data_IF_568610699543
#
_entry.id   IF_568610699543
#
_cell.length_a   1.000
_cell.length_b   1.000
_cell.length_c   1.000
_cell.angle_alpha   90.00
_cell.angle_beta   90.00
_cell.angle_gamma   90.00
#
_symmetry.space_group_name_H-M   'P 1'
#
loop_
_entity.id
_entity.type
_entity.pdbx_description
1 polymer ?
#
# COMPACT_ATOMS: atom_id res chain seq x y z
N UNK A 1 -7.03 -11.78 34.41
CA UNK A 1 -7.47 -11.89 33.02
C UNK A 1 -6.44 -12.56 32.29
N UNK A 2 -6.57 -13.54 30.98
CA UNK A 2 -5.42 -14.24 30.03
C UNK A 2 -5.75 -13.42 28.99
N UNK A 3 -5.06 -12.84 28.45
CA UNK A 3 -4.34 -12.27 27.23
C UNK A 3 -4.76 -13.26 26.07
N UNK A 4 -5.89 -13.16 25.28
CA UNK A 4 -6.23 -14.11 24.54
C UNK A 4 -5.39 -13.16 23.14
N UNK A 5 -4.08 -14.19 22.96
CA UNK A 5 -2.89 -14.10 21.53
C UNK A 5 -3.68 -14.32 20.54
N UNK A 6 -4.30 -13.76 19.58
CA UNK A 6 -4.45 -14.41 17.71
C UNK A 6 -3.53 -14.43 17.15
N UNK A 7 -2.90 -15.79 16.95
CA UNK A 7 -1.57 -15.64 16.16
C UNK A 7 -1.95 -16.09 14.21
N UNK A 8 -3.19 -15.94 13.87
CA UNK A 8 -3.62 -15.80 12.80
C UNK A 8 -4.34 -15.16 12.53
N UNK A 9 -4.65 -15.19 11.04
CA UNK A 9 -5.84 -13.89 10.75
C UNK A 9 -7.03 -14.27 11.22
N UNK A 10 -7.72 -13.53 11.77
CA UNK A 10 -8.94 -13.34 12.39
C UNK A 10 -10.20 -13.34 11.23
N UNK A 11 -10.70 -14.61 10.72
CA UNK A 11 -11.77 -14.96 10.29
C UNK A 11 -12.85 -14.39 10.60
N UNK A 12 -13.18 -13.20 10.60
CA UNK A 12 -14.14 -11.80 10.67
C UNK A 12 -15.23 -12.59 10.11
N UNK A 13 -15.93 -13.60 10.92
CA UNK A 13 -16.94 -14.48 10.22
C UNK A 13 -17.71 -13.91 9.27
N UNK A 14 -17.58 -14.82 7.93
CA UNK A 14 -18.47 -14.57 6.96
C UNK A 14 -20.42 -14.18 7.11
N UNK A 15 -20.58 -12.88 7.56
CA UNK A 15 -21.72 -12.55 7.61
C UNK A 15 -22.34 -13.10 6.55
N UNK A 16 -23.33 -13.96 6.57
CA UNK A 16 -24.53 -14.79 6.25
C UNK A 16 -25.31 -13.96 5.82
N UNK A 17 -25.39 -13.50 3.89
CA UNK A 17 -26.12 -13.24 3.70
C UNK A 17 -27.53 -12.11 4.30
N UNK A 18 -26.92 -11.18 4.56
CA UNK A 18 -27.91 -10.19 4.80
C UNK A 18 -28.84 -9.99 3.19
N UNK A 19 -29.57 -10.78 3.04
CA UNK A 19 -30.40 -10.14 1.63
C UNK A 19 -31.14 -8.74 2.56
N UNK A 20 -30.31 -8.09 2.49
CA UNK A 20 -30.43 -6.65 2.52
C UNK A 20 -31.70 -5.69 0.88
N UNK A 21 -32.13 -5.45 1.61
CA UNK A 21 -33.12 -5.28 0.68
C UNK A 21 -32.40 -4.65 -1.08
N UNK A 22 -33.07 -5.41 -1.45
CA UNK A 22 -32.52 -5.26 -3.14
C UNK A 22 -31.76 -4.62 -4.26
N UNK A 23 -30.72 -5.24 -3.78
CA UNK A 23 -29.47 -5.10 -4.38
C UNK A 23 -29.23 -6.76 -5.18
N UNK A 24 -29.14 -6.98 -5.96
CA UNK A 24 -29.33 -8.48 -6.35
C UNK A 24 -28.52 -9.67 -5.51
N UNK A 25 -29.35 -10.16 -5.79
CA UNK A 25 -28.81 -11.98 -4.94
C UNK A 25 -27.73 -11.96 -4.83
N UNK A 26 -26.84 -11.55 -5.51
CA UNK A 26 -25.39 -12.39 -5.75
C UNK A 26 -24.39 -10.61 -4.54
N UNK A 27 -24.78 -10.13 -3.86
CA UNK A 27 -23.84 -9.52 -3.29
C UNK A 27 -23.83 -10.08 -1.51
N UNK A 28 -22.53 -10.32 -1.82
CA UNK A 28 -22.07 -11.00 -0.35
C UNK A 28 -21.37 -9.77 0.40
N UNK A 29 -21.63 -9.58 1.65
CA UNK A 29 -21.28 -8.87 2.36
C UNK A 29 -19.91 -9.44 3.08
N UNK A 30 -18.57 -9.48 2.54
CA UNK A 30 -17.33 -9.99 3.61
C UNK A 30 -16.96 -8.93 4.29
N UNK A 31 -16.61 -9.22 5.58
CA UNK A 31 -15.96 -8.35 6.35
C UNK A 31 -14.06 -8.76 6.40
N UNK A 32 -13.62 -7.06 5.78
CA UNK A 32 -12.17 -7.26 5.64
C UNK A 32 -11.80 -6.82 6.69
N UNK A 33 -10.37 -6.80 6.95
CA UNK A 33 -9.40 -6.32 7.68
C UNK A 33 -8.22 -5.34 6.67
N UNK A 34 -8.08 -3.83 7.26
CA UNK A 34 -7.05 -3.34 6.39
C UNK A 34 -5.76 -3.58 7.31
N UNK A 35 -5.04 -3.84 6.63
CA UNK A 35 -3.82 -4.06 7.51
C UNK A 35 -2.84 -2.78 6.92
N UNK A 36 -1.71 -2.31 8.13
CA UNK A 36 -1.10 -1.64 7.73
C UNK A 36 0.43 -1.50 8.12
N UNK A 37 0.88 -1.15 7.47
CA UNK A 37 2.79 -1.49 7.49
C UNK A 37 2.97 0.39 7.15
N UNK A 38 4.10 0.40 8.11
CA UNK A 38 4.86 1.64 8.20
C UNK A 38 6.37 1.92 8.26
N UNK A 39 7.14 2.30 7.43
CA UNK A 39 8.79 1.98 7.52
C UNK A 39 9.01 3.79 7.79
N UNK A 40 9.91 4.54 8.62
CA UNK A 40 11.11 5.54 8.48
C UNK A 40 11.55 5.52 7.03
N UNK A 41 11.88 6.13 6.11
CA UNK A 41 12.60 6.44 4.71
C UNK A 41 13.49 7.65 4.78
N UNK A 42 14.53 8.01 4.21
CA UNK A 42 15.16 9.14 3.75
C UNK A 42 15.20 9.50 2.16
N UNK A 43 15.65 10.72 1.84
CA UNK A 43 15.42 10.57 0.20
C UNK A 43 16.53 10.00 -0.32
N UNK A 44 16.72 8.65 -0.26
CA UNK A 44 17.39 8.24 -1.10
C UNK A 44 16.38 6.97 -1.53
N UNK A 45 16.70 5.84 -2.62
CA UNK A 45 16.40 4.96 -3.33
C UNK A 45 16.56 4.11 -2.73
N UNK A 46 15.71 3.10 -2.33
CA UNK A 46 16.09 1.96 -1.45
C UNK A 46 14.96 0.52 -1.02
N UNK A 47 15.10 -0.35 -1.26
CA UNK A 47 14.09 -1.49 -0.71
C UNK A 47 13.55 -0.97 0.41
N UNK A 48 12.27 -0.97 0.75
CA UNK A 48 11.45 -0.94 2.28
C UNK A 48 11.87 -2.33 2.91
N UNK A 49 11.69 -2.40 3.85
CA UNK A 49 10.95 -3.57 4.91
C UNK A 49 9.59 -4.18 4.73
N UNK A 50 8.76 -3.26 4.15
CA UNK A 50 7.25 -3.09 3.38
C UNK A 50 7.27 -4.77 2.87
N UNK A 51 6.44 -5.38 3.15
CA UNK A 51 6.63 -6.56 2.33
C UNK A 51 4.39 -6.93 2.55
N UNK A 52 4.01 -6.92 1.49
CA UNK A 52 2.60 -6.85 0.70
C UNK A 52 2.11 -8.46 0.47
N UNK A 53 2.00 -8.94 1.25
CA UNK A 53 1.18 -10.37 0.83
C UNK A 53 0.54 -10.73 -0.66
N UNK A 54 1.11 -11.84 -1.13
CA UNK A 54 0.46 -12.30 -2.31
C UNK A 54 -0.94 -11.95 -2.04
N UNK A 55 -2.10 -11.58 -3.34
CA UNK A 55 -3.59 -11.41 -3.29
C UNK A 55 -4.08 -10.65 -2.72
N UNK A 56 -3.42 -9.58 -2.38
CA UNK A 56 -3.82 -8.41 -1.44
C UNK A 56 -3.91 -7.42 -2.43
N UNK A 57 -5.02 -6.22 -1.98
CA UNK A 57 -5.29 -5.00 -2.62
C UNK A 57 -4.71 -4.30 -1.50
N UNK A 58 -4.10 -3.20 -2.52
CA UNK A 58 -3.79 -1.95 -2.00
C UNK A 58 -4.94 -0.75 -2.06
N UNK A 59 -4.87 -0.14 -0.70
CA UNK A 59 -6.00 0.34 -0.41
C UNK A 59 -5.80 1.91 -0.35
N UNK A 60 -4.53 2.19 -0.16
CA UNK A 60 -3.58 3.42 -0.06
C UNK A 60 -1.89 3.15 0.93
N UNK A 61 -1.48 4.41 -0.31
CA UNK A 61 -0.14 4.44 -0.06
C UNK A 61 0.03 5.93 0.33
N UNK A 62 0.97 6.47 1.24
CA UNK A 62 1.52 8.03 1.69
C UNK A 62 2.80 7.66 1.87
N UNK A 63 2.98 8.73 1.64
CA UNK A 63 4.60 9.16 2.02
C UNK A 63 3.90 10.58 3.19
N UNK A 64 4.70 10.58 4.53
CA UNK A 64 4.91 11.69 5.09
C UNK A 64 6.14 12.00 5.31
N UNK A 65 5.87 13.31 4.86
CA UNK A 65 7.19 14.01 5.16
C UNK A 65 7.92 14.92 6.18
N UNK A 66 8.52 14.91 6.60
CA UNK A 66 8.85 15.12 8.46
C UNK A 66 10.34 16.22 8.00
N UNK A 67 11.09 15.72 7.02
CA UNK A 67 12.03 17.09 6.70
C UNK A 67 12.02 17.07 5.55
N UNK A 68 11.92 18.38 4.90
CA UNK A 68 11.58 18.43 3.51
C UNK A 68 12.80 17.72 2.50
N UNK A 69 12.16 17.42 1.39
CA UNK A 69 13.01 16.72 0.82
C UNK A 69 13.88 17.60 -0.45
N UNK A 70 15.45 17.41 -0.08
CA UNK A 70 15.72 19.03 -1.14
C UNK A 70 16.07 18.37 -2.56
N UNK A 71 16.46 19.55 -3.28
CA UNK A 71 17.16 19.20 -4.92
C UNK A 71 15.46 19.96 -6.04
N UNK A 72 16.50 19.86 -7.22
CA UNK A 72 15.13 20.97 -8.11
C UNK A 72 14.08 19.54 -8.31
N UNK A 73 14.08 18.64 -8.64
CA UNK A 73 13.17 17.72 -8.15
C UNK A 73 13.29 16.41 -7.08
N UNK A 74 12.06 17.21 -5.94
CA UNK A 74 11.96 16.27 -4.87
C UNK A 74 11.07 15.43 -5.00
N UNK A 75 11.23 14.02 -5.56
CA UNK A 75 10.16 13.40 -5.63
C UNK A 75 10.19 11.85 -5.67
N UNK A 76 9.46 11.53 -5.41
CA UNK A 76 9.42 9.79 -5.49
C UNK A 76 8.74 8.75 -6.25
N UNK A 77 9.19 7.74 -6.68
CA UNK A 77 8.53 6.73 -7.40
C UNK A 77 8.45 5.69 -6.51
N UNK A 78 7.05 4.75 -6.10
CA UNK A 78 6.76 3.49 -5.54
C UNK A 78 6.45 2.60 -6.48
N UNK A 79 7.08 1.25 -5.83
CA UNK A 79 6.94 0.04 -6.93
C UNK A 79 7.32 -0.69 -5.47
N UNK A 80 7.92 -2.00 -6.21
CA UNK A 80 8.37 -3.25 -5.32
C UNK A 80 9.46 -3.45 -6.12
N UNK A 81 10.18 -4.50 -5.33
CA UNK A 81 11.68 -5.40 -5.94
C UNK A 81 11.63 -5.60 -7.65
N UNK A 82 12.12 -5.36 -8.34
CA UNK A 82 12.44 -6.01 -10.13
C UNK A 82 11.18 -4.60 -10.66
N UNK A 83 10.51 -4.04 -9.94
CA UNK A 83 9.78 -2.89 -10.70
C UNK A 83 9.64 -1.65 -10.15
N UNK A 84 10.63 -0.43 -10.03
CA UNK A 84 10.26 0.50 -9.74
C UNK A 84 9.29 1.62 -9.86
N UNK A 85 8.54 0.60 -10.92
CA UNK A 85 7.01 2.04 -11.69
C UNK A 85 6.27 1.16 -11.30
N UNK A 86 6.11 0.25 -10.76
CA UNK A 86 4.60 -0.80 -10.71
C UNK A 86 3.70 -0.06 -9.61
N UNK A 87 3.73 0.77 -8.89
CA UNK A 87 2.62 1.23 -8.18
C UNK A 87 2.73 2.40 -8.65
N UNK A 88 3.76 3.81 -9.05
CA UNK A 88 3.13 5.05 -9.29
C UNK A 88 4.19 5.46 -10.60
N UNK A 89 3.91 6.12 -11.13
CA UNK A 89 4.73 6.78 -12.02
C UNK A 89 5.91 7.35 -11.46
N UNK A 90 7.29 6.95 -12.27
CA UNK A 90 8.87 7.49 -11.24
C UNK A 90 8.40 8.96 -11.07
N UNK A 91 8.61 9.76 -10.17
CA UNK A 91 8.71 10.98 -9.93
C UNK A 91 7.15 11.32 -9.25
N UNK A 92 6.20 10.48 -9.32
CA UNK A 92 4.95 11.17 -8.85
C UNK A 92 4.58 11.10 -7.39
N UNK A 93 5.19 11.08 -6.69
CA UNK A 93 5.44 11.58 -5.23
C UNK A 93 5.62 12.28 -5.10
N UNK A 94 5.45 13.53 -4.87
CA UNK A 94 6.33 15.03 -4.18
C UNK A 94 6.79 14.70 -2.70
N UNK A 95 8.18 15.05 -2.40
CA UNK A 95 8.78 14.86 -1.26
C UNK A 95 9.29 16.56 -1.21
N UNK A 96 8.99 17.26 -1.66
CA UNK A 96 9.45 18.99 -1.54
C UNK A 96 8.48 19.78 -0.75
N UNK A 97 7.61 19.29 0.22
CA UNK A 97 6.48 19.59 0.76
C UNK A 97 6.21 19.17 2.07
N UNK A 98 6.41 19.59 3.33
CA UNK A 98 5.88 19.15 4.65
C UNK A 98 4.58 18.17 4.84
N UNK A 99 3.75 16.96 5.37
CA UNK A 99 3.28 16.52 5.49
C UNK A 99 2.75 15.44 4.59
N UNK A 100 2.00 14.74 4.66
CA UNK A 100 1.16 13.45 4.26
C UNK A 100 0.61 13.69 2.11
N UNK A 101 1.56 12.95 1.84
CA UNK A 101 1.24 12.91 0.13
C UNK A 101 0.63 11.88 0.47
N UNK A 102 -0.26 11.72 -0.60
CA UNK A 102 -1.29 10.29 -1.00
C UNK A 102 -0.65 9.72 -2.37
N UNK A 103 -0.01 8.93 -2.93
CA UNK A 103 0.30 8.24 -3.58
C UNK A 103 -1.03 7.52 -4.49
N UNK A 104 -0.24 8.10 -6.45
CA UNK A 104 -1.68 7.39 -6.54
C UNK A 104 -1.20 6.24 -7.98
N UNK A 105 -1.90 5.59 -8.25
CA UNK A 105 -1.45 4.46 -9.40
C UNK A 105 -1.86 5.26 -10.89
N UNK A 106 -2.12 6.68 -10.47
CA UNK A 106 -2.97 7.34 -12.35
C UNK A 106 -3.49 6.84 -13.12
N UNK A 107 -3.32 6.91 -14.20
CA UNK A 107 -4.33 6.34 -15.76
C UNK A 107 -4.05 5.32 -16.22
N UNK A 108 -2.40 4.69 -15.48
CA UNK A 108 -1.89 3.40 -15.98
C UNK A 108 -2.14 2.51 -15.75
N UNK A 109 -2.97 1.60 -16.68
CA UNK A 109 -3.91 0.00 -16.77
C UNK A 109 -3.01 -1.06 -15.83
N UNK A 110 -1.96 -1.21 -15.78
CA UNK A 110 -0.64 -1.98 -15.14
C UNK A 110 -0.52 -1.52 -13.95
N UNK A 111 -0.72 -0.62 -14.21
CA UNK A 111 -0.47 0.49 -12.11
C UNK A 111 -1.94 -0.02 -11.30
N UNK A 112 -2.65 0.24 -12.31
CA UNK A 112 -3.97 -0.02 -11.42
C UNK A 112 -4.77 -1.36 -11.75
N UNK A 113 -4.22 -2.17 -12.03
CA UNK A 113 -4.78 -4.03 -11.51
C UNK A 113 -3.21 -3.95 -11.01
N UNK A 114 -2.05 -3.39 -10.40
CA UNK A 114 -0.95 -3.94 -9.54
C UNK A 114 -1.60 -3.48 -8.00
N UNK A 115 -2.43 -2.28 -8.15
CA UNK A 115 -3.37 -2.36 -6.90
C UNK A 115 -4.60 -2.73 -6.61
N UNK A 116 -5.27 -3.25 -7.60
CA UNK A 116 -6.43 -4.08 -7.43
C UNK A 116 -6.10 -5.57 -7.44
N UNK A 117 -4.96 -6.14 -7.16
CA UNK A 117 -4.20 -7.41 -7.42
C UNK A 117 -2.87 -7.55 -7.07
N UNK A 118 -1.98 -7.35 -5.86
CA UNK A 118 -0.62 -7.12 -6.35
C UNK A 118 0.00 -8.51 -6.79
N UNK A 119 -1.24 -9.62 -7.17
CA UNK A 119 -0.71 -10.77 -7.92
C UNK A 119 -0.19 -11.83 -6.53
N UNK A 120 0.15 -13.07 -7.67
CA UNK A 120 0.70 -14.93 -6.39
C UNK A 120 1.56 -14.33 -5.79
N UNK A 121 2.52 -13.86 -5.39
CA UNK A 121 3.98 -13.33 -4.81
C UNK A 121 3.81 -12.36 -3.92
N UNK A 122 4.37 -12.67 -2.97
CA UNK A 122 4.75 -11.47 -2.17
C UNK A 122 5.51 -10.33 -2.85
N UNK A 123 5.41 -8.72 -2.40
CA UNK A 123 5.90 -7.77 -3.00
C UNK A 123 6.52 -7.14 -1.81
N UNK A 124 7.73 -6.69 -2.23
CA UNK A 124 8.47 -5.86 -1.29
C UNK A 124 8.21 -4.15 -1.86
N UNK A 125 8.16 -3.41 -1.05
CA UNK A 125 8.25 -2.13 -1.20
C UNK A 125 9.43 -1.32 -1.57
N UNK A 126 9.74 -1.31 -2.93
CA UNK A 126 11.04 -0.02 -3.19
C UNK A 126 10.19 1.19 -3.48
N UNK A 127 10.92 2.06 -2.74
CA UNK A 127 10.76 3.66 -3.32
C UNK A 127 12.11 4.09 -3.94
N UNK A 128 11.82 4.99 -5.10
CA UNK A 128 12.99 5.62 -5.66
C UNK A 128 13.14 7.28 -5.94
N UNK A 129 13.68 7.80 -5.06
CA UNK A 129 14.29 8.98 -5.21
C UNK A 129 14.65 9.57 -6.82
N UNK A 130 14.41 10.81 -6.84
CA UNK A 130 15.14 11.08 -8.06
C UNK A 130 16.34 12.37 -7.64
N UNK A 131 16.27 12.25 -6.51
CA UNK A 131 17.96 12.74 -5.85
C UNK A 131 18.05 12.44 -4.66
N UNK A 132 19.43 12.17 -4.09
CA UNK A 132 20.10 12.15 -2.85
C UNK A 132 19.64 12.95 -2.11
N UNK A 133 19.20 13.38 -0.89
CA UNK A 133 19.89 14.83 0.05
C UNK A 133 19.55 14.06 1.46
N UNK A 134 19.10 14.83 2.14
CA UNK A 134 18.65 15.03 3.38
C UNK A 134 17.31 14.64 4.16
N UNK A 135 16.55 14.81 3.19
CA UNK A 135 14.90 14.75 3.76
C UNK A 135 14.71 13.45 3.72
N UNK A 136 13.75 13.28 5.49
CA UNK A 136 13.36 12.47 6.00
C UNK A 136 11.62 12.03 6.23
N UNK A 137 11.17 10.95 6.59
CA UNK A 137 10.12 10.62 6.30
C UNK A 137 9.23 9.54 6.57
N UNK A 138 7.88 8.99 6.33
CA UNK A 138 8.05 7.65 6.35
C UNK A 138 6.87 7.40 4.92
N UNK A 139 6.67 6.36 5.05
CA UNK A 139 6.16 5.56 4.19
C UNK A 139 5.30 4.66 4.30
N UNK A 140 3.68 4.53 4.19
CA UNK A 140 3.07 4.46 4.85
C UNK A 140 1.88 3.31 3.82
N UNK A 141 1.78 1.59 3.95
CA UNK A 141 0.99 1.22 3.13
C UNK A 141 -0.05 0.57 3.38
N UNK A 142 -1.66 0.95 2.92
CA UNK A 142 -2.57 -0.26 3.48
C UNK A 142 -3.13 -1.02 2.49
N UNK A 143 -3.12 -2.09 2.90
CA UNK A 143 -4.07 -3.14 1.78
C UNK A 143 -5.13 -4.01 2.64
N UNK A 144 -5.92 -4.78 1.76
CA UNK A 144 -6.18 -5.87 2.29
C UNK A 144 -6.30 -7.47 1.54
N UNK A 145 -5.52 -7.71 2.48
CA UNK A 145 -5.44 -9.51 2.31
C UNK A 145 -6.65 -10.11 1.67
N UNK A 146 -6.89 -10.51 0.40
CA UNK A 146 -7.92 -11.50 -0.28
C UNK A 146 -7.60 -12.89 1.18
N UNK A 147 -8.29 -13.00 1.69
CA UNK A 147 -8.73 -14.39 2.11
C UNK A 147 -9.30 -15.20 0.82
N UNK A 148 -8.42 -16.24 0.29
CA UNK A 148 -8.62 -17.25 -0.26
C UNK A 148 -9.50 -18.32 0.58
N UNK A 149 -10.84 -17.34 0.56
CA UNK A 149 -11.94 -18.85 1.12
C UNK A 149 -12.44 -19.71 -0.50
N UNK A 150 -11.63 -20.57 -0.72
CA UNK A 150 -12.34 -21.20 -1.93
C UNK A 150 -12.68 -22.47 -0.79
#
# INVERSE_FOLDING_TARGET
MANTTFSGPILAGTIKNTTGTTLGSDVKNTGQVVMCQSQAITQASGTTNIVIPANSQIVAIELSVDVVWDGAASTAGIGWTGDATALTAAAAVAGGTLGIISATAGADATRVNNWADVGTTDRRILVTSTNTGAGEGFITVRYVQNNNLS
#
